data_IF_328473599615
#
_entry.id   IF_328473599615
#
_cell.length_a   1.000
_cell.length_b   1.000
_cell.length_c   1.000
_cell.angle_alpha   90.00
_cell.angle_beta   90.00
_cell.angle_gamma   90.00
#
_symmetry.space_group_name_H-M   'P 1'
#
loop_
_entity.id
_entity.type
_entity.pdbx_description
1 polymer ?
#
# COMPACT_ATOMS: atom_id res chain seq x y z
N UNK A 1 33.46 4.16 -6.88
CA UNK A 1 32.80 4.70 -8.09
C UNK A 1 31.23 4.09 -8.31
N UNK A 2 30.57 4.92 -7.33
CA UNK A 2 28.99 4.29 -6.90
C UNK A 2 27.93 5.82 -7.56
N UNK A 3 28.60 6.83 -7.26
CA UNK A 3 27.88 8.34 -7.35
C UNK A 3 27.32 8.96 -9.08
N UNK A 4 27.52 8.18 -9.98
CA UNK A 4 27.59 8.57 -11.28
C UNK A 4 25.99 7.76 -11.64
N UNK A 5 25.31 6.89 -11.70
CA UNK A 5 24.58 6.20 -12.05
C UNK A 5 23.08 7.22 -12.47
N UNK A 6 22.85 7.71 -10.54
CA UNK A 6 22.07 8.37 -10.40
C UNK A 6 22.40 9.33 -10.93
N UNK A 7 22.81 10.33 -11.69
CA UNK A 7 22.53 11.66 -12.17
C UNK A 7 22.20 11.82 -13.87
N UNK A 8 21.99 10.56 -14.08
CA UNK A 8 21.77 10.42 -15.78
C UNK A 8 20.29 10.50 -16.09
N UNK A 9 19.28 9.75 -15.59
CA UNK A 9 18.13 9.82 -15.11
C UNK A 9 17.10 11.25 -14.59
N UNK A 10 17.51 12.47 -14.68
CA UNK A 10 16.95 13.90 -14.63
C UNK A 10 16.68 14.40 -15.81
N UNK A 11 15.14 13.99 -15.85
CA UNK A 11 13.92 14.85 -16.46
C UNK A 11 12.83 13.33 -16.60
N UNK A 12 11.66 13.43 -15.74
CA UNK A 12 10.76 12.57 -16.25
C UNK A 12 9.99 13.49 -15.19
N UNK A 13 8.57 14.04 -14.86
CA UNK A 13 7.65 14.79 -14.10
C UNK A 13 7.78 14.03 -12.99
N UNK A 14 8.23 12.29 -12.64
CA UNK A 14 8.11 11.83 -11.78
C UNK A 14 9.60 11.12 -11.09
N UNK A 15 10.05 11.41 -10.50
CA UNK A 15 11.50 11.10 -9.89
C UNK A 15 11.18 9.57 -9.06
N UNK A 16 12.48 9.00 -8.66
CA UNK A 16 12.37 7.74 -7.44
C UNK A 16 11.31 7.57 -6.35
N UNK A 17 11.72 8.99 -5.77
CA UNK A 17 10.95 9.14 -4.37
C UNK A 17 9.42 8.79 -4.51
N UNK A 18 9.25 9.82 -5.33
CA UNK A 18 7.65 9.70 -5.55
C UNK A 18 7.09 8.71 -6.12
N UNK A 19 7.64 7.90 -7.00
CA UNK A 19 7.46 6.54 -7.29
C UNK A 19 7.25 5.78 -5.82
N UNK A 20 8.40 5.45 -5.30
CA UNK A 20 8.57 4.61 -3.68
C UNK A 20 7.32 5.11 -2.78
N UNK A 21 7.10 6.19 -3.00
CA UNK A 21 6.10 7.09 -2.01
C UNK A 21 4.75 6.56 -2.33
N UNK A 22 4.48 6.49 -3.79
CA UNK A 22 3.22 6.07 -5.02
C UNK A 22 3.01 4.59 -4.96
N UNK A 23 3.93 3.64 -4.21
CA UNK A 23 3.75 2.53 -4.72
C UNK A 23 2.32 1.76 -4.48
N UNK A 24 2.39 2.00 -3.00
CA UNK A 24 0.83 1.61 -2.67
C UNK A 24 -0.60 1.45 -3.59
N UNK A 25 -0.85 3.15 -3.28
CA UNK A 25 -1.66 3.60 -4.72
C UNK A 25 -1.45 2.84 -6.22
N UNK A 26 -0.14 2.98 -6.02
CA UNK A 26 0.06 2.41 -7.79
C UNK A 26 -0.29 0.58 -7.77
N UNK A 27 -0.54 0.03 -6.75
CA UNK A 27 -0.24 -1.51 -6.65
C UNK A 27 -1.98 -1.52 -6.65
N UNK A 28 -2.51 -0.58 -5.80
CA UNK A 28 -3.91 -0.77 -5.62
C UNK A 28 -4.60 -0.26 -6.73
N UNK A 29 -4.17 0.87 -7.66
CA UNK A 29 -4.64 1.54 -8.72
C UNK A 29 -5.56 2.52 -8.58
N UNK A 30 -4.93 3.32 -7.34
CA UNK A 30 -5.63 4.32 -6.64
C UNK A 30 -5.52 5.25 -6.74
N UNK A 31 -4.21 5.60 -8.01
CA UNK A 31 -3.57 7.28 -8.46
C UNK A 31 -4.85 7.71 -9.64
N UNK A 32 -4.21 8.96 -9.75
CA UNK A 32 -5.08 9.63 -11.11
C UNK A 32 -4.74 9.43 -12.08
N UNK A 33 -5.40 9.23 -13.12
CA UNK A 33 -5.08 8.63 -14.14
C UNK A 33 -2.97 9.24 -14.82
N UNK A 34 -3.25 10.80 -14.67
CA UNK A 34 -2.31 11.34 -15.74
C UNK A 34 -1.19 10.65 -14.41
N UNK A 35 -0.95 10.39 -12.95
CA UNK A 35 0.22 9.90 -11.73
C UNK A 35 0.00 8.70 -12.23
N UNK A 36 -0.66 7.54 -12.71
CA UNK A 36 -0.62 6.27 -13.32
C UNK A 36 0.48 5.80 -14.06
N UNK A 37 0.02 6.86 -15.03
CA UNK A 37 0.73 6.90 -16.60
C UNK A 37 2.08 7.24 -15.79
N UNK A 38 2.46 8.36 -15.35
CA UNK A 38 3.83 8.69 -15.13
C UNK A 38 4.60 8.15 -14.19
N UNK A 39 3.81 7.21 -13.31
CA UNK A 39 4.53 6.08 -12.40
C UNK A 39 4.63 5.19 -13.59
N UNK A 40 3.94 4.46 -14.51
CA UNK A 40 3.92 3.94 -15.14
C UNK A 40 5.87 3.52 -16.05
N UNK A 41 5.30 4.52 -17.02
CA UNK A 41 6.69 5.26 -17.39
C UNK A 41 7.94 5.17 -16.79
N UNK A 42 8.13 5.58 -15.65
CA UNK A 42 8.99 5.39 -14.77
C UNK A 42 9.56 4.25 -14.73
N UNK A 43 8.85 3.35 -14.09
CA UNK A 43 9.08 2.29 -13.66
C UNK A 43 9.32 1.29 -15.27
N UNK A 44 9.06 1.70 -16.35
CA UNK A 44 9.44 0.75 -17.44
C UNK A 44 10.91 1.17 -17.87
N UNK A 45 11.42 2.49 -17.13
CA UNK A 45 12.86 2.70 -17.31
C UNK A 45 13.78 2.83 -16.18
N UNK A 46 13.23 2.41 -14.96
CA UNK A 46 13.51 2.66 -13.81
C UNK A 46 13.84 1.21 -13.26
N UNK A 47 14.98 0.32 -13.69
CA UNK A 47 15.37 -1.30 -12.91
C UNK A 47 14.84 -1.28 -11.37
N UNK A 48 15.60 -0.18 -10.69
CA UNK A 48 15.69 -0.56 -9.09
C UNK A 48 13.86 0.00 -8.53
N UNK A 49 13.32 0.95 -9.40
CA UNK A 49 12.14 0.97 -9.09
C UNK A 49 11.41 0.16 -9.23
N UNK A 50 11.19 -0.59 -10.43
CA UNK A 50 10.64 -1.63 -10.66
C UNK A 50 11.08 -2.95 -10.18
N UNK A 51 12.18 -3.17 -9.53
CA UNK A 51 12.08 -3.88 -8.17
C UNK A 51 11.65 -3.56 -6.70
N UNK A 52 11.71 -2.39 -6.83
CA UNK A 52 11.16 -2.23 -5.33
C UNK A 52 9.33 -2.09 -5.39
N UNK A 53 8.87 -1.97 -6.67
CA UNK A 53 7.68 -2.17 -6.82
C UNK A 53 6.60 -3.81 -6.31
N UNK A 54 7.69 -4.50 -6.89
CA UNK A 54 7.19 -5.82 -7.85
C UNK A 54 7.41 -6.51 -6.09
N UNK A 55 8.58 -6.14 -5.25
CA UNK A 55 8.68 -6.80 -4.10
C UNK A 55 7.95 -6.31 -2.95
N UNK A 56 7.07 -5.19 -3.01
CA UNK A 56 6.04 -4.66 -2.43
C UNK A 56 4.70 -5.55 -2.06
N UNK A 57 4.51 -5.52 -4.11
CA UNK A 57 3.34 -6.21 -4.34
C UNK A 57 3.66 -7.74 -4.12
N UNK A 58 4.69 -8.20 -4.21
CA UNK A 58 4.89 -9.73 -3.65
C UNK A 58 4.66 -9.88 -2.09
N UNK A 59 4.88 -8.79 -1.28
CA UNK A 59 4.64 -8.94 0.36
C UNK A 59 3.47 -8.92 0.41
N UNK A 60 2.53 -7.82 -0.24
CA UNK A 60 1.12 -7.63 -0.38
C UNK A 60 0.72 -9.51 -0.11
N UNK A 61 0.90 -9.65 -1.38
CA UNK A 61 0.56 -10.76 -2.01
C UNK A 61 0.81 -12.33 -1.03
N UNK A 62 1.66 -12.20 -0.32
CA UNK A 62 2.12 -13.14 0.62
C UNK A 62 1.47 -13.33 2.10
N UNK A 63 1.09 -11.52 2.72
CA UNK A 63 0.36 -11.71 3.63
C UNK A 63 -1.25 -12.33 3.38
N UNK A 64 -1.70 -11.46 2.00
CA UNK A 64 -3.26 -11.90 1.69
C UNK A 64 -3.36 -13.11 1.88
N UNK A 65 -2.74 -13.92 1.97
CA UNK A 65 -2.63 -15.25 1.87
C UNK A 65 -2.87 -16.20 2.83
N UNK A 66 -2.23 -15.42 4.01
CA UNK A 66 -2.24 -15.85 5.05
C UNK A 66 -3.79 -16.42 5.69
N UNK A 67 -3.77 -17.53 6.20
CA UNK A 67 -5.47 -17.79 6.89
C UNK A 67 -6.26 -16.89 7.39
N UNK A 68 -7.10 -16.81 7.28
CA UNK A 68 -8.00 -15.79 7.91
C UNK A 68 -8.35 -16.69 9.21
N UNK A 69 -8.25 -15.96 10.63
CA UNK A 69 -8.54 -16.54 11.83
C UNK A 69 -9.79 -16.23 11.57
N UNK A 70 -10.36 -17.60 12.02
CA UNK A 70 -11.91 -17.57 11.49
C UNK A 70 -12.44 -16.58 13.26
N UNK A 71 -13.23 -15.59 13.22
CA UNK A 71 -13.71 -15.07 14.64
C UNK A 71 -14.56 -16.02 15.29
N UNK A 72 -14.38 -16.33 16.50
CA UNK A 72 -14.98 -17.08 17.30
C UNK A 72 -16.34 -16.97 17.87
N UNK A 73 -17.34 -18.13 17.89
CA UNK A 73 -18.36 -17.82 17.80
C UNK A 73 -19.28 -16.58 19.04
N UNK A 74 -18.69 -16.75 20.12
CA UNK A 74 -19.51 -15.92 20.93
C UNK A 74 -18.81 -14.11 21.01
N UNK A 75 -17.58 -13.90 19.91
CA UNK A 75 -16.95 -12.78 20.34
C UNK A 75 -18.23 -11.63 19.48
N UNK A 76 -18.87 -11.98 18.68
CA UNK A 76 -19.75 -10.75 18.07
C UNK A 76 -20.86 -10.88 19.18
N UNK A 77 -21.36 -11.61 19.83
CA UNK A 77 -22.20 -11.45 20.67
C UNK A 77 -21.43 -10.59 22.05
N UNK A 78 -20.43 -11.17 22.53
CA UNK A 78 -19.60 -10.24 23.68
C UNK A 78 -19.53 -8.35 23.09
N UNK A 79 -19.20 -8.20 21.94
CA UNK A 79 -18.62 -7.04 21.44
C UNK A 79 -20.53 -6.19 21.73
N UNK A 80 -21.24 -6.95 21.31
CA UNK A 80 -23.15 -6.15 20.33
C UNK A 80 -22.89 -6.20 22.78
N UNK A 81 -23.00 -6.75 23.74
CA UNK A 81 -23.34 -6.73 25.06
C UNK A 81 -22.55 -5.56 25.27
N UNK A 82 -20.86 -5.35 25.07
CA UNK A 82 -19.94 -4.41 25.77
C UNK A 82 -20.30 -2.61 24.79
N UNK A 83 -21.01 -2.73 23.79
CA UNK A 83 -21.55 -1.67 23.49
C UNK A 83 -22.79 -0.85 24.19
N UNK A 84 -24.17 -2.08 24.26
CA UNK A 84 -25.19 -2.01 24.75
C UNK A 84 -25.05 -1.50 26.49
N UNK A 85 -23.81 -1.87 27.06
CA UNK A 85 -23.61 -1.85 28.58
C UNK A 85 -23.10 0.22 28.53
N UNK A 86 -22.06 0.61 27.35
CA UNK A 86 -21.87 1.83 27.03
C UNK A 86 -22.63 2.88 26.91
N UNK A 87 -23.66 2.39 26.08
CA UNK A 87 -24.63 3.05 25.83
C UNK A 87 -25.75 3.84 27.09
N UNK A 88 -26.40 2.43 27.80
CA UNK A 88 -26.77 2.78 29.02
C UNK A 88 -26.09 3.50 30.37
N UNK A 89 -24.70 3.64 30.18
CA UNK A 89 -24.20 4.08 31.23
C UNK A 89 -23.66 5.88 30.87
N UNK A 90 -23.84 5.63 29.56
CA UNK A 90 -23.86 7.13 28.95
C UNK A 90 -25.15 7.89 29.00
N UNK A 91 -26.51 6.92 28.98
CA UNK A 91 -28.11 7.53 29.27
C UNK A 91 -28.34 7.82 30.57
N UNK A 92 -27.43 7.00 31.30
CA UNK A 92 -28.23 7.38 32.69
C UNK A 92 -27.17 8.15 33.74
#
# INVERSE_FOLDING_TARGET
MIGVIAKIFRRREVDCIEVRRRSSDYIEEQLPRKKFTEVQDHLKGCAPCRAFVDTLASTIGLITRLPRVATPARFKQSILERVREEQIRREG
#
